data_IF_273638254569
#
_entry.id   IF_273638254569
#
_cell.length_a   1.000
_cell.length_b   1.000
_cell.length_c   1.000
_cell.angle_alpha   90.00
_cell.angle_beta   90.00
_cell.angle_gamma   90.00
#
_symmetry.space_group_name_H-M   'P 1'
#
loop_
_entity.id
_entity.type
_entity.pdbx_description
1 polymer ?
#
# COMPACT_ATOMS: atom_id res chain seq x y z
N UNK A 1 -36.90 21.15 9.04
CA UNK A 1 -35.69 21.15 9.24
C UNK A 1 -34.65 19.70 9.56
N UNK A 2 -35.23 18.48 10.01
CA UNK A 2 -34.60 17.05 9.91
C UNK A 2 -34.17 16.49 8.89
N UNK A 3 -34.76 16.75 7.61
CA UNK A 3 -34.91 16.73 6.11
C UNK A 3 -33.25 16.94 5.90
N UNK A 4 -32.61 18.59 6.59
CA UNK A 4 -31.72 18.88 5.59
C UNK A 4 -30.43 18.07 6.40
N UNK A 5 -30.39 17.96 7.51
CA UNK A 5 -29.36 17.47 8.19
C UNK A 5 -29.27 15.48 7.47
N UNK A 6 -30.18 15.05 7.64
CA UNK A 6 -29.88 13.65 7.05
C UNK A 6 -29.52 13.78 5.41
N UNK A 7 -29.76 14.73 4.74
CA UNK A 7 -28.95 14.61 3.07
C UNK A 7 -27.28 15.29 3.36
N UNK A 8 -27.38 16.34 4.58
CA UNK A 8 -25.54 16.74 4.41
C UNK A 8 -25.22 15.44 4.94
N UNK A 9 -25.52 14.68 6.26
CA UNK A 9 -24.69 13.29 6.59
C UNK A 9 -24.85 12.49 4.84
N UNK A 10 -25.75 12.33 4.53
CA UNK A 10 -25.81 11.26 3.00
C UNK A 10 -24.49 11.58 2.05
N UNK A 11 -24.47 13.63 1.60
CA UNK A 11 -23.44 13.58 0.97
C UNK A 11 -21.92 13.47 1.52
N UNK A 12 -21.84 13.95 3.09
CA UNK A 12 -20.84 13.70 3.58
C UNK A 12 -19.99 12.21 3.53
N UNK A 13 -21.05 11.46 4.12
CA UNK A 13 -20.76 9.80 3.57
C UNK A 13 -20.56 9.37 2.00
N UNK A 14 -20.86 9.96 0.96
CA UNK A 14 -21.11 9.97 -0.75
C UNK A 14 -19.76 10.26 -0.53
N UNK A 15 -19.36 11.72 -0.03
CA UNK A 15 -17.84 12.08 -0.51
C UNK A 15 -16.58 11.36 0.23
N UNK A 16 -16.57 10.94 1.58
CA UNK A 16 -16.10 9.81 2.23
C UNK A 16 -15.59 8.55 1.39
N UNK A 17 -16.85 7.88 1.25
CA UNK A 17 -16.37 6.75 -0.02
C UNK A 17 -16.02 6.96 -1.27
N UNK A 18 -16.13 7.90 -1.71
CA UNK A 18 -15.29 8.41 -3.04
C UNK A 18 -13.76 8.79 -2.52
N UNK A 19 -13.17 9.60 -1.82
CA UNK A 19 -11.90 9.75 -1.48
C UNK A 19 -11.12 8.34 -1.16
N UNK A 20 -11.72 7.18 -0.30
CA UNK A 20 -11.40 6.00 0.30
C UNK A 20 -11.18 5.33 -1.13
N UNK A 21 -12.41 5.23 -2.18
CA UNK A 21 -11.62 4.48 -3.35
C UNK A 21 -10.66 5.20 -4.27
N UNK A 22 -10.68 6.63 -4.70
CA UNK A 22 -9.61 6.92 -4.90
C UNK A 22 -8.33 6.69 -4.80
N UNK A 23 -7.98 6.59 -3.33
CA UNK A 23 -6.59 6.13 -2.98
C UNK A 23 -6.41 4.95 -2.57
N UNK A 24 -7.33 4.19 -2.97
CA UNK A 24 -7.08 2.74 -3.29
C UNK A 24 -6.55 2.16 -4.73
N UNK A 25 -7.13 3.10 -5.73
CA UNK A 25 -6.79 3.33 -7.00
C UNK A 25 -4.80 3.83 -7.16
N UNK A 26 -4.80 4.98 -6.50
CA UNK A 26 -3.40 5.11 -6.13
C UNK A 26 -2.43 4.61 -5.34
N UNK A 27 -2.67 4.13 -4.50
CA UNK A 27 -1.96 3.12 -3.73
C UNK A 27 -1.54 1.54 -4.81
N UNK A 28 -2.33 0.94 -5.00
CA UNK A 28 -2.76 0.10 -5.95
C UNK A 28 -1.29 0.40 -7.19
N UNK A 29 -1.56 1.63 -7.83
CA UNK A 29 -0.62 2.04 -8.97
C UNK A 29 0.78 2.68 -8.13
N UNK A 30 0.88 3.13 -7.29
CA UNK A 30 2.03 3.48 -6.53
C UNK A 30 2.66 1.62 -5.85
N UNK A 31 1.94 0.80 -5.28
CA UNK A 31 2.48 -0.70 -4.82
C UNK A 31 3.25 -1.06 -6.70
N UNK A 32 2.55 -0.72 -7.80
CA UNK A 32 3.04 -1.53 -8.92
C UNK A 32 4.02 -0.47 -9.40
N UNK A 33 4.08 0.49 -9.59
CA UNK A 33 5.61 0.54 -10.04
C UNK A 33 6.30 1.13 -9.07
N UNK A 34 6.37 0.65 -7.79
CA UNK A 34 7.44 0.89 -6.29
C UNK A 34 8.00 -1.10 -7.08
N UNK A 35 7.19 -1.45 -7.28
CA UNK A 35 7.88 -3.00 -7.89
C UNK A 35 8.30 -3.19 -9.34
N UNK A 36 7.90 -2.29 -9.80
CA UNK A 36 8.78 -2.55 -11.44
C UNK A 36 10.21 -1.93 -11.31
N UNK A 37 10.02 -0.42 -10.40
CA UNK A 37 11.41 0.28 -9.97
C UNK A 37 12.28 -0.84 -9.84
N UNK A 38 11.59 -1.27 -8.00
CA UNK A 38 12.47 -2.46 -7.03
C UNK A 38 13.61 -3.37 -8.39
N UNK A 39 12.38 -4.22 -9.07
CA UNK A 39 12.97 -5.42 -10.17
C UNK A 39 14.38 -4.79 -10.86
N UNK A 40 13.83 -3.64 -11.35
CA UNK A 40 15.09 -2.73 -12.51
C UNK A 40 15.87 -1.95 -11.61
N UNK A 41 16.21 -1.43 -10.23
CA UNK A 41 17.30 -1.74 -9.09
C UNK A 41 17.90 -2.71 -9.20
N UNK A 42 17.42 -3.55 -8.56
CA UNK A 42 18.05 -5.10 -8.73
C UNK A 42 18.73 -5.20 -9.26
N UNK A 43 18.76 -5.55 -11.02
CA UNK A 43 19.26 -5.93 -11.97
C UNK A 43 20.33 -4.47 -12.66
N UNK A 44 20.71 -3.71 -12.14
CA UNK A 44 21.14 -2.47 -12.64
C UNK A 44 23.18 -2.87 -12.36
N UNK A 45 23.43 -2.62 -13.27
CA UNK A 45 25.23 -2.42 -12.64
C UNK A 45 26.06 -1.14 -12.78
N UNK A 46 24.90 -0.78 -13.66
CA UNK A 46 26.02 1.14 -13.27
C UNK A 46 25.18 1.74 -12.10
N UNK A 47 26.57 2.47 -11.56
CA UNK A 47 25.83 2.83 -10.19
C UNK A 47 25.03 4.55 -10.48
N UNK A 48 25.60 4.96 -11.58
CA UNK A 48 24.19 6.66 -11.73
C UNK A 48 23.10 6.20 -12.16
N UNK A 49 22.23 5.01 -12.68
CA UNK A 49 21.32 4.39 -13.10
C UNK A 49 20.59 3.78 -11.65
N UNK A 50 21.79 3.48 -10.77
CA UNK A 50 21.00 2.78 -9.75
C UNK A 50 20.66 3.78 -8.69
N UNK A 51 21.17 4.87 -8.26
CA UNK A 51 20.57 5.91 -7.45
C UNK A 51 19.61 6.43 -8.24
N UNK A 52 19.55 6.74 -9.73
CA UNK A 52 17.77 6.89 -10.03
C UNK A 52 16.78 6.51 -9.62
N UNK A 53 17.09 5.24 -9.96
CA UNK A 53 15.80 4.19 -10.05
C UNK A 53 15.69 4.16 -8.19
N UNK A 54 16.48 3.88 -7.10
CA UNK A 54 16.20 4.11 -6.03
C UNK A 54 15.57 5.10 -5.55
N UNK A 55 15.90 6.37 -6.49
CA UNK A 55 15.14 7.36 -5.60
C UNK A 55 13.23 7.62 -6.34
N UNK A 56 13.01 7.26 -7.76
CA UNK A 56 11.91 6.44 -7.83
C UNK A 56 11.32 5.45 -6.62
N UNK A 57 11.93 4.35 -6.84
CA UNK A 57 11.56 3.44 -5.69
C UNK A 57 10.94 4.18 -4.33
N UNK A 58 12.64 4.98 -3.47
CA UNK A 58 11.85 5.32 -2.43
C UNK A 58 10.93 6.30 -2.67
N UNK A 59 10.58 7.00 -3.71
CA UNK A 59 8.91 7.70 -3.93
C UNK A 59 8.02 7.25 -3.86
N UNK A 60 7.95 6.39 -4.36
CA UNK A 60 6.57 5.26 -4.55
C UNK A 60 6.20 4.64 -3.17
N UNK A 61 7.08 3.72 -2.46
CA UNK A 61 7.36 3.58 -0.99
C UNK A 61 6.41 4.49 -0.30
N UNK A 62 7.13 5.75 -0.30
CA UNK A 62 6.72 6.59 0.85
C UNK A 62 5.54 6.94 0.44
N UNK A 63 4.86 7.05 -0.40
CA UNK A 63 3.75 7.30 -1.57
C UNK A 63 2.89 6.40 -0.92
N UNK A 64 3.22 5.11 -0.85
CA UNK A 64 2.01 3.84 -0.57
C UNK A 64 2.00 3.90 1.21
N UNK A 65 2.87 4.13 1.82
CA UNK A 65 2.97 4.53 3.89
C UNK A 65 2.13 5.37 3.73
N UNK A 66 2.36 6.84 3.44
CA UNK A 66 1.51 7.71 3.52
C UNK A 66 -0.11 7.34 3.70
N UNK A 67 -0.35 7.17 2.37
CA UNK A 67 -1.26 6.86 2.03
C UNK A 67 -2.22 6.19 3.20
N UNK A 68 -1.35 4.56 3.58
CA UNK A 68 -1.98 3.63 4.60
C UNK A 68 -2.35 4.56 6.46
N UNK A 69 -1.36 5.16 5.85
CA UNK A 69 -1.50 6.23 7.54
C UNK A 69 -2.50 6.94 7.63
N UNK A 70 -2.86 8.02 6.51
CA UNK A 70 -3.91 8.92 6.12
C UNK A 70 -5.15 8.11 6.28
N UNK A 71 -5.19 6.78 5.56
CA UNK A 71 -6.16 5.89 5.80
C UNK A 71 -6.85 5.69 7.44
N UNK A 72 -5.89 5.10 8.30
CA UNK A 72 -5.89 4.47 9.35
C UNK A 72 -6.06 6.13 10.42
N UNK A 73 -5.87 6.87 10.29
CA UNK A 73 -6.24 8.56 10.65
C UNK A 73 -7.90 8.90 10.46
N UNK A 74 -8.06 8.74 9.49
CA UNK A 74 -9.82 8.55 9.22
C UNK A 74 -10.61 7.52 9.91
N UNK A 75 -10.30 6.50 9.73
CA UNK A 75 -10.80 5.45 10.99
C UNK A 75 -10.90 5.57 12.36
N UNK A 76 -9.62 6.44 12.71
CA UNK A 76 -9.03 5.86 14.43
C UNK A 76 -9.83 7.43 14.98
N UNK A 77 -10.63 6.97 15.82
CA UNK A 77 -11.06 8.49 16.67
C UNK A 77 -10.12 9.26 17.53
N UNK A 78 -10.63 10.46 17.43
CA UNK A 78 -9.75 11.81 17.67
C UNK A 78 -8.46 11.57 18.59
N UNK A 79 -8.86 11.05 19.62
CA UNK A 79 -7.85 10.89 20.91
C UNK A 79 -7.04 10.07 20.86
N UNK A 80 -6.95 8.64 20.27
CA UNK A 80 -6.19 7.58 19.86
C UNK A 80 -5.14 7.61 18.72
N UNK A 81 -5.53 9.07 17.39
CA UNK A 81 -4.98 8.79 16.69
C UNK A 81 -3.59 8.31 16.50
N UNK A 82 -3.12 9.42 17.00
CA UNK A 82 -1.26 9.13 17.75
C UNK A 82 -1.19 7.63 18.17
N UNK A 83 -1.33 7.21 18.98
CA UNK A 83 -1.09 5.73 19.48
C UNK A 83 -1.36 4.44 18.70
N UNK A 84 -2.62 4.45 17.37
CA UNK A 84 -3.01 3.78 16.47
C UNK A 84 -1.96 3.85 15.33
N UNK A 85 -1.25 5.35 14.89
CA UNK A 85 -0.34 5.40 13.84
C UNK A 85 1.06 4.94 14.43
N UNK A 86 1.30 5.46 15.65
CA UNK A 86 2.58 4.89 16.48
C UNK A 86 2.80 3.36 16.64
N UNK A 87 1.83 2.42 16.80
CA UNK A 87 1.60 1.47 16.93
C UNK A 87 1.76 0.28 15.28
N UNK A 88 1.14 0.94 14.52
CA UNK A 88 1.00 0.53 12.94
C UNK A 88 2.71 1.01 12.49
N UNK A 89 3.19 2.11 12.80
CA UNK A 89 4.47 2.24 12.06
C UNK A 89 5.73 1.51 13.01
N UNK A 90 5.64 0.98 14.26
CA UNK A 90 6.13 -0.11 14.56
C UNK A 90 6.16 -1.33 14.60
N UNK A 91 5.04 -2.01 14.50
CA UNK A 91 4.94 -3.45 13.58
C UNK A 91 5.28 -3.42 12.32
N UNK A 92 5.48 -2.40 11.57
CA UNK A 92 5.93 -2.58 10.49
C UNK A 92 7.16 -2.10 9.94
N UNK A 93 8.00 -1.07 10.98
CA UNK A 93 9.37 -1.18 10.98
C UNK A 93 10.47 -2.64 11.64
N UNK A 94 9.50 -3.07 12.80
CA UNK A 94 10.06 -4.35 13.29
C UNK A 94 10.14 -5.61 12.09
N UNK A 95 9.11 -5.72 11.52
CA UNK A 95 8.25 -6.54 10.64
C UNK A 95 9.73 -6.38 9.78
N UNK A 96 9.21 -5.04 8.91
CA UNK A 96 10.39 -4.89 7.94
C UNK A 96 11.61 -5.11 7.43
N UNK A 97 12.00 -4.87 8.91
CA UNK A 97 13.60 -4.64 9.28
C UNK A 97 14.09 -5.50 9.77
N UNK A 98 13.36 -6.50 11.01
CA UNK A 98 13.46 -7.42 11.22
C UNK A 98 13.52 -8.88 10.21
N UNK A 99 12.50 -9.05 9.32
CA UNK A 99 12.13 -9.92 8.28
C UNK A 99 12.99 -10.18 7.45
N UNK A 100 12.63 -8.21 6.12
CA UNK A 100 13.63 -8.12 5.20
C UNK A 100 14.77 -8.54 4.89
N UNK A 101 16.15 -7.94 5.78
CA UNK A 101 17.28 -9.03 5.51
C UNK A 101 17.36 -10.36 5.21
N UNK A 102 16.90 -11.11 6.24
CA UNK A 102 17.15 -12.27 6.55
C UNK A 102 16.47 -13.23 4.87
N UNK A 103 15.21 -13.14 4.81
CA UNK A 103 14.60 -13.42 3.57
C UNK A 103 15.25 -13.06 2.17
N UNK A 104 15.86 -11.75 1.96
CA UNK A 104 17.25 -11.73 1.25
C UNK A 104 18.06 -12.18 1.01
N UNK A 105 18.78 -12.31 1.99
CA UNK A 105 20.08 -13.11 2.43
C UNK A 105 19.88 -14.57 1.79
N UNK A 106 18.87 -15.50 2.24
CA UNK A 106 19.04 -16.56 2.25
C UNK A 106 18.82 -17.22 0.69
N UNK A 107 18.05 -16.51 -0.61
CA UNK A 107 18.15 -16.64 -1.92
C UNK A 107 19.52 -16.30 -2.57
N UNK A 108 19.97 -15.39 -1.62
CA UNK A 108 21.50 -15.49 -2.55
C UNK A 108 22.73 -16.26 -2.08
N UNK A 109 22.20 -16.92 -0.83
CA UNK A 109 23.39 -17.92 -0.48
C UNK A 109 22.82 -19.14 -1.70
N UNK A 110 21.83 -19.59 -1.66
CA UNK A 110 21.39 -20.73 -2.38
C UNK A 110 21.02 -20.98 -3.74
N UNK A 111 20.62 -20.17 -4.65
CA UNK A 111 20.34 -20.04 -6.18
C UNK A 111 21.08 -19.44 -7.10
N UNK A 112 21.85 -18.03 -6.51
CA UNK A 112 22.49 -17.40 -7.33
C UNK A 112 23.79 -16.94 -6.95
N UNK A 113 24.48 -18.14 -6.44
CA UNK A 113 26.25 -17.91 -5.97
C UNK A 113 26.75 -17.06 -5.34
N UNK A 114 25.73 -16.17 -4.45
CA UNK A 114 26.27 -14.83 -4.04
C UNK A 114 25.99 -13.80 -4.58
N UNK A 115 25.56 -13.58 -5.37
CA UNK A 115 25.01 -12.59 -6.23
C UNK A 115 23.72 -11.54 -5.67
N UNK A 116 23.92 -10.67 -5.04
CA UNK A 116 23.30 -10.30 -4.33
C UNK A 116 21.96 -9.23 -5.19
N UNK A 117 22.27 -9.20 -6.95
CA UNK A 117 21.17 -8.06 -7.67
C UNK A 117 20.10 -9.71 -7.38
N UNK A 118 20.08 -10.56 -8.40
CA UNK A 118 19.29 -11.24 -8.72
C UNK A 118 18.48 -12.00 -7.26
N UNK A 119 19.23 -11.92 -6.63
CA UNK A 119 18.47 -12.41 -5.04
C UNK A 119 17.47 -11.60 -4.63
N UNK A 120 17.77 -10.13 -5.00
CA UNK A 120 16.86 -9.14 -4.15
C UNK A 120 15.59 -9.19 -5.34
N UNK A 121 15.85 -9.00 -6.28
CA UNK A 121 14.95 -9.52 -8.09
C UNK A 121 13.89 -10.82 -7.77
N UNK A 122 14.02 -11.51 -7.27
CA UNK A 122 13.66 -12.85 -6.93
C UNK A 122 12.56 -12.66 -5.94
N UNK A 123 13.65 -11.81 -4.06
CA UNK A 123 12.67 -11.83 -3.34
C UNK A 123 11.70 -10.84 -3.78
N UNK A 124 12.09 -9.48 -4.40
CA UNK A 124 10.80 -8.38 -4.48
C UNK A 124 9.48 -9.23 -5.40
N UNK A 125 9.59 -10.26 -6.25
CA UNK A 125 8.67 -10.57 -7.51
C UNK A 125 8.10 -11.44 -5.68
N UNK A 126 8.75 -12.21 -5.58
CA UNK A 126 7.77 -13.40 -4.68
C UNK A 126 7.40 -12.38 -3.26
N UNK A 127 7.91 -11.49 -2.64
CA UNK A 127 6.59 -10.79 -1.71
C UNK A 127 6.02 -9.78 -2.07
N UNK A 128 6.14 -9.33 -3.17
CA UNK A 128 5.15 -8.65 -3.99
C UNK A 128 4.27 -8.74 -4.84
N UNK A 129 4.52 -10.14 -5.37
CA UNK A 129 3.45 -10.25 -6.19
C UNK A 129 2.24 -11.23 -4.63
N UNK A 130 2.17 -11.49 -3.65
CA UNK A 130 1.56 -11.39 -3.05
C UNK A 130 1.02 -10.59 -2.13
N UNK A 131 1.70 -9.69 -2.08
CA UNK A 131 0.99 -7.92 -1.54
C UNK A 131 0.67 -7.68 -2.65
N UNK A 132 0.22 -7.60 -4.07
CA UNK A 132 -0.39 -7.03 -5.21
C UNK A 132 -1.51 -8.01 -4.69
N UNK A 133 -1.48 -9.70 -4.69
CA UNK A 133 -3.01 -10.18 -4.67
C UNK A 133 -3.61 -10.02 -3.36
N UNK A 134 -3.20 -9.85 -2.23
CA UNK A 134 -4.23 -8.88 -1.11
C UNK A 134 -4.74 -7.73 -1.57
N UNK A 135 -4.08 -6.69 -2.12
CA UNK A 135 -4.09 -5.37 -2.34
C UNK A 135 -5.85 -5.46 -3.55
N UNK A 136 -5.32 -6.46 -4.72
CA UNK A 136 -6.80 -6.59 -5.52
C UNK A 136 -8.17 -7.32 -5.12
N UNK A 137 -7.72 -8.26 -3.85
CA UNK A 137 -8.33 -8.85 -2.92
C UNK A 137 -9.25 -7.79 -1.83
N UNK A 138 -8.36 -7.02 -1.61
CA UNK A 138 -8.94 -6.05 -0.84
C UNK A 138 -10.11 -4.71 -1.01
N UNK A 139 -9.82 -4.75 -2.23
CA UNK A 139 -10.73 -3.64 -3.81
C UNK A 139 -11.65 -4.59 -3.96
N UNK A 140 -11.77 -5.72 -4.47
CA UNK A 140 -13.00 -6.18 -4.46
C UNK A 140 -14.06 -6.29 -3.08
N UNK A 141 -13.59 -6.49 -1.96
CA UNK A 141 -14.14 -6.49 -0.65
C UNK A 141 -14.74 -4.87 -0.54
N UNK A 142 -14.18 -3.79 -0.93
CA UNK A 142 -14.50 -2.62 -0.66
C UNK A 142 -15.22 -2.54 -1.90
N UNK A 143 -15.18 -2.83 -3.33
CA UNK A 143 -16.27 -2.35 -4.19
C UNK A 143 -17.29 -3.07 -4.16
N UNK A 144 -17.82 -4.46 -3.31
CA UNK A 144 -19.26 -5.17 -2.97
C UNK A 144 -19.67 -4.12 -1.99
N UNK A 145 -19.44 -3.77 -0.85
CA UNK A 145 -19.88 -2.78 -0.01
C UNK A 145 -20.30 -1.93 -0.27
N UNK A 146 -19.51 -1.25 -1.09
CA UNK A 146 -20.22 0.21 -1.69
C UNK A 146 -21.27 -0.12 -2.71
N UNK A 147 -21.78 -1.08 -3.46
CA UNK A 147 -22.73 -1.15 -4.17
C UNK A 147 -23.72 -1.50 -3.23
N UNK A 148 -23.40 -2.85 -2.20
CA UNK A 148 -24.49 -3.37 -1.50
C UNK A 148 -25.49 -1.51 -0.55
N UNK A 149 -24.41 -0.84 -0.30
CA UNK A 149 -24.82 0.65 0.28
C UNK A 149 -26.07 1.80 -1.02
N UNK A 150 -25.30 1.28 -2.28
CA UNK A 150 -25.95 2.22 -2.91
C UNK A 150 -27.72 1.42 -3.26
N UNK A 151 -27.23 -0.02 -3.58
CA UNK A 151 -28.87 -0.62 -3.73
C UNK A 151 -29.81 -0.15 -2.48
N UNK A 152 -29.14 -0.39 -1.38
CA UNK A 152 -30.30 -0.21 -0.24
C UNK A 152 -30.97 1.78 -0.55
N UNK A 153 -30.30 2.50 -0.89
CA UNK A 153 -30.54 4.18 -0.91
C UNK A 153 -31.68 4.14 -2.34
N UNK A 154 -31.95 3.21 -3.26
CA UNK A 154 -33.26 3.34 -3.90
C UNK A 154 -32.92 4.02 -4.82
N UNK A 155 -32.04 4.29 -6.08
CA UNK A 155 -31.81 5.01 -7.14
C UNK A 155 -32.31 4.08 -8.03
N UNK A 156 -33.40 3.17 -8.30
CA UNK A 156 -34.12 2.40 -9.31
C UNK A 156 -35.64 2.85 -9.19
#
# INVERSE_FOLDING_TARGET
MAASESQKWAAVRRQRARCSGNQDEAVLMLVLLGMVTAVLAAMQTSAEALLTIYFFTSMFLSGCSNTCITSIQIVSPARMRGTVVATYMLLISVAGLGIGPPITASPSANFVDGRIGPALALVSIAIGAPTLGTQIWSRRGYRLRIAALTDQNGET
#
